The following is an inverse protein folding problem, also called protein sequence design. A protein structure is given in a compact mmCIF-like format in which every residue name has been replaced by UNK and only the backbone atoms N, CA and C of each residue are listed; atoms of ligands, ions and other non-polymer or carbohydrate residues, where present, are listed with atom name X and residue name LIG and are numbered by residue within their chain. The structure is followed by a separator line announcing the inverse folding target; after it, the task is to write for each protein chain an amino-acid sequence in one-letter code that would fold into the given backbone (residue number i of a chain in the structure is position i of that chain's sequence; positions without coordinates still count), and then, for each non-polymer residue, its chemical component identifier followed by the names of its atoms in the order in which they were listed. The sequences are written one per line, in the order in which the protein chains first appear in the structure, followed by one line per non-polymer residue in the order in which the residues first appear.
data_IF_827641378133
#
_entry.id   IF_827641378133
#
_cell.length_a   1.000
_cell.length_b   1.000
_cell.length_c   1.000
_cell.angle_alpha   90.00
_cell.angle_beta   90.00
_cell.angle_gamma   90.00
#
_symmetry.space_group_name_H-M   'P 1'
#
loop_
_entity.id
_entity.type
_entity.pdbx_description
1 polymer ?
#
# COMPACT_ATOMS: atom_id res chain seq x y z
N UNK A 1 26.77 15.81 -8.73
CA UNK A 1 26.34 16.73 -8.82
C UNK A 1 24.53 16.64 -9.66
N UNK A 2 23.71 16.26 -9.10
CA UNK A 2 22.78 16.28 -9.40
C UNK A 2 22.13 17.45 -10.98
N UNK A 3 22.39 16.52 -12.16
CA UNK A 3 21.27 17.71 -12.69
C UNK A 3 20.20 16.60 -13.73
N UNK A 4 19.16 16.69 -12.74
CA UNK A 4 17.86 16.32 -13.40
C UNK A 4 17.40 17.07 -14.44
N UNK A 5 17.38 16.76 -15.58
CA UNK A 5 16.96 17.07 -17.20
C UNK A 5 15.71 17.53 -16.68
N UNK A 6 14.82 18.35 -16.45
CA UNK A 6 13.57 18.02 -17.05
C UNK A 6 13.40 17.96 -18.33
N UNK A 7 12.56 17.48 -18.67
CA UNK A 7 11.36 16.68 -19.46
C UNK A 7 10.11 17.12 -19.54
N UNK A 8 9.65 18.51 -20.21
CA UNK A 8 8.30 18.88 -20.03
C UNK A 8 7.82 18.35 -21.74
N UNK A 9 6.63 17.89 -21.34
CA UNK A 9 5.93 17.69 -22.31
C UNK A 9 4.17 18.10 -22.44
N UNK A 10 4.15 19.31 -23.25
CA UNK A 10 3.17 20.18 -22.71
C UNK A 10 1.68 19.61 -23.94
N UNK A 11 0.83 19.42 -22.80
CA UNK A 11 -0.42 19.24 -24.04
C UNK A 11 -1.83 19.98 -22.64
N UNK A 12 -2.52 21.08 -22.89
CA UNK A 12 -3.67 21.63 -22.00
C UNK A 12 -4.93 21.18 -22.96
N UNK A 13 -5.60 20.18 -22.27
CA UNK A 13 -7.41 20.20 -22.25
C UNK A 13 -8.24 20.82 -21.19
N UNK A 14 -8.89 21.32 -21.42
CA UNK A 14 -9.71 22.01 -20.34
C UNK A 14 -10.95 21.04 -19.71
N UNK A 15 -11.54 20.45 -19.44
CA UNK A 15 -12.76 19.63 -19.02
C UNK A 15 -13.28 19.35 -17.52
N UNK A 16 -13.71 20.21 -16.82
CA UNK A 16 -14.70 20.01 -15.69
C UNK A 16 -14.24 19.31 -13.91
N UNK A 17 -14.36 19.82 -13.56
CA UNK A 17 -14.74 20.59 -12.30
C UNK A 17 -15.90 19.07 -11.69
N UNK A 18 -15.39 18.20 -10.49
CA UNK A 18 -16.22 17.26 -9.94
C UNK A 18 -15.49 17.38 -8.82
N UNK A 19 -15.65 17.70 -7.43
CA UNK A 19 -15.20 16.88 -6.15
C UNK A 19 -15.92 15.32 -5.72
N UNK A 20 -15.26 14.85 -6.51
CA UNK A 20 -15.36 13.49 -6.13
C UNK A 20 -14.79 13.06 -4.50
N UNK A 21 -15.11 13.69 -3.84
CA UNK A 21 -14.60 14.16 -2.04
C UNK A 21 -14.65 12.25 -1.66
N UNK A 22 -13.88 11.69 -2.13
CA UNK A 22 -13.59 10.30 -1.70
C UNK A 22 -14.72 9.76 -0.26
N UNK A 23 -15.11 8.56 -0.56
CA UNK A 23 -16.20 7.71 0.51
C UNK A 23 -14.30 7.06 1.92
N UNK A 24 -14.15 7.63 2.45
CA UNK A 24 -12.62 7.61 2.89
C UNK A 24 -13.72 6.52 3.87
N UNK A 25 -13.63 5.27 4.19
CA UNK A 25 -13.57 4.09 4.70
C UNK A 25 -13.30 2.78 4.47
N UNK A 26 -11.70 2.67 3.93
CA UNK A 26 -10.76 1.73 4.37
C UNK A 26 -9.65 1.51 4.29
N UNK A 27 -8.57 1.83 5.78
CA UNK A 27 -7.58 2.05 5.06
C UNK A 27 -6.76 3.37 5.16
N UNK A 28 -6.70 3.68 6.67
CA UNK A 28 -6.06 4.79 6.78
C UNK A 28 -4.28 5.41 6.85
N UNK A 29 -3.64 3.58 7.11
CA UNK A 29 -2.24 4.18 6.60
C UNK A 29 -1.64 4.60 5.44
N UNK A 30 -2.57 4.43 4.01
CA UNK A 30 -1.95 4.99 2.53
C UNK A 30 -2.47 6.17 2.77
N UNK A 31 -3.52 6.70 2.95
CA UNK A 31 -3.66 7.94 3.24
C UNK A 31 -2.70 8.91 4.22
N UNK A 32 -2.32 8.72 5.46
CA UNK A 32 -1.65 9.14 6.00
C UNK A 32 -0.29 9.01 5.28
N UNK A 33 0.46 7.55 4.42
CA UNK A 33 1.78 8.02 4.26
C UNK A 33 1.77 8.90 2.88
N UNK A 34 -0.09 9.34 2.08
CA UNK A 34 0.20 10.03 1.13
C UNK A 34 0.10 11.95 1.67
N UNK A 35 -0.37 11.90 2.46
CA UNK A 35 -0.88 13.19 3.15
C UNK A 35 0.50 13.26 3.49
N UNK A 36 1.08 12.89 4.00
CA UNK A 36 2.94 12.64 4.75
C UNK A 36 3.73 13.37 3.81
N UNK A 37 3.75 12.86 2.44
CA UNK A 37 4.06 13.28 1.21
C UNK A 37 3.54 14.27 0.65
N UNK A 38 2.62 14.73 0.46
CA UNK A 38 1.93 15.61 -0.01
C UNK A 38 2.64 17.14 0.62
N UNK A 39 2.53 16.74 2.01
CA UNK A 39 2.96 17.95 3.61
C UNK A 39 4.63 18.24 3.04
N UNK A 40 5.55 16.97 3.09
CA UNK A 40 6.94 17.25 2.55
C UNK A 40 7.44 17.91 1.72
N UNK A 41 6.68 17.34 0.32
CA UNK A 41 6.73 18.11 -0.91
C UNK A 41 5.70 18.63 -1.69
N UNK A 42 5.01 19.07 -1.00
CA UNK A 42 4.05 20.14 -1.47
C UNK A 42 4.00 19.73 -2.65
N UNK A 43 3.16 18.37 -2.63
CA UNK A 43 2.51 17.89 -3.85
C UNK A 43 1.05 18.24 -3.98
N UNK A 44 1.44 18.83 -5.46
CA UNK A 44 0.34 19.25 -6.65
C UNK A 44 -0.84 17.89 -6.43
N UNK A 45 -2.13 18.49 -6.95
CA UNK A 45 -3.25 17.63 -6.84
C UNK A 45 -3.26 16.20 -8.37
N UNK A 46 -2.81 17.41 -8.79
CA UNK A 46 -2.44 16.43 -10.14
C UNK A 46 -1.05 15.02 -10.02
N UNK A 47 -0.11 15.50 -9.19
CA UNK A 47 0.93 14.47 -8.43
C UNK A 47 0.56 13.56 -7.78
N UNK A 48 -0.60 13.85 -6.63
CA UNK A 48 -0.61 13.11 -6.03
C UNK A 48 -2.00 11.92 -6.48
N UNK A 49 -2.57 12.34 -7.76
CA UNK A 49 -2.88 11.30 -8.51
C UNK A 49 -2.29 10.48 -9.02
N UNK A 50 -1.42 11.15 -9.61
CA UNK A 50 -0.04 9.89 -10.54
C UNK A 50 0.60 9.07 -9.33
N UNK A 51 0.72 9.94 -8.42
CA UNK A 51 1.54 8.77 -6.89
C UNK A 51 0.64 7.77 -6.50
N UNK A 52 -0.40 7.97 -6.44
CA UNK A 52 -1.93 7.13 -5.67
C UNK A 52 -1.94 6.16 -7.04
N UNK A 53 -1.71 6.37 -8.63
CA UNK A 53 -1.85 5.20 -9.64
C UNK A 53 -0.35 4.61 -9.46
N UNK A 54 0.68 5.06 -9.25
CA UNK A 54 1.95 4.22 -8.95
C UNK A 54 2.04 3.35 -8.27
N UNK A 55 1.53 3.80 -6.88
CA UNK A 55 1.25 2.62 -5.13
C UNK A 55 0.24 1.65 -5.57
N UNK A 56 -0.78 1.80 -6.66
CA UNK A 56 -1.98 1.17 -6.90
C UNK A 56 -1.31 0.08 -7.63
N UNK A 57 -0.78 0.18 -9.26
CA UNK A 57 -0.28 -0.60 -10.20
C UNK A 57 1.05 -1.17 -9.20
N UNK A 58 1.84 -0.87 -8.48
CA UNK A 58 3.20 -1.63 -7.48
C UNK A 58 2.18 -2.97 -6.70
N UNK A 59 1.13 -2.47 -6.02
CA UNK A 59 -0.18 -3.11 -5.08
C UNK A 59 -0.30 -4.62 -5.85
N UNK A 60 -0.81 -4.25 -6.64
CA UNK A 60 -1.31 -5.39 -8.04
C UNK A 60 -0.41 -6.53 -7.90
N UNK A 61 0.91 -5.19 -8.73
CA UNK A 61 2.16 -6.47 -8.96
C UNK A 61 2.95 -7.49 -8.00
N UNK A 62 2.58 -6.50 -6.35
CA UNK A 62 2.87 -7.54 -5.35
C UNK A 62 2.56 -8.62 -5.02
N UNK A 63 0.94 -8.23 -4.87
CA UNK A 63 -0.28 -9.21 -4.76
C UNK A 63 0.18 -10.53 -5.92
N UNK A 64 0.12 -10.52 -7.57
CA UNK A 64 0.39 -11.40 -8.24
C UNK A 64 1.89 -11.91 -7.51
N UNK A 65 2.93 -11.14 -7.27
CA UNK A 65 4.33 -11.89 -6.98
C UNK A 65 4.10 -13.04 -5.35
N UNK A 66 3.19 -12.53 -4.70
CA UNK A 66 3.20 -12.86 -3.46
C UNK A 66 2.52 -14.34 -3.52
N UNK A 67 1.06 -14.45 -4.59
CA UNK A 67 0.51 -15.32 -4.98
C UNK A 67 1.47 -16.68 -5.68
N UNK A 68 2.20 -16.36 -6.17
CA UNK A 68 3.11 -16.97 -7.27
C UNK A 68 3.81 -17.71 -5.99
N UNK A 69 4.42 -16.65 -5.22
CA UNK A 69 5.96 -16.95 -4.44
C UNK A 69 5.56 -18.04 -3.15
N UNK A 70 3.80 -17.70 -2.92
CA UNK A 70 3.46 -19.03 -2.22
C UNK A 70 2.94 -20.35 -2.80
N UNK A 71 3.01 -20.02 -4.30
CA UNK A 71 2.77 -21.39 -4.90
C UNK A 71 3.94 -22.34 -4.92
N UNK A 72 5.47 -21.55 -5.52
CA UNK A 72 6.58 -21.93 -5.81
C UNK A 72 6.80 -22.66 -4.55
N UNK A 73 6.70 -22.15 -3.03
CA UNK A 73 7.12 -22.59 -1.84
C UNK A 73 6.56 -23.56 -1.51
N UNK A 74 5.09 -24.23 -2.14
CA UNK A 74 4.45 -25.31 -2.40
C UNK A 74 5.12 -26.41 -2.61
N UNK A 75 5.47 -26.08 -4.20
CA UNK A 75 6.30 -27.33 -4.63
C UNK A 75 7.44 -27.95 -4.43
N UNK A 76 7.97 -27.32 -2.98
CA UNK A 76 9.27 -27.32 -2.84
C UNK A 76 9.06 -27.55 -0.85
N UNK A 77 7.90 -27.64 -0.62
CA UNK A 77 8.00 -28.04 1.07
C UNK A 77 7.49 -29.65 0.90
N UNK A 78 6.90 -30.11 1.53
CA UNK A 78 6.91 -31.91 2.15
C UNK A 78 5.57 -31.76 3.00
N UNK A 79 4.49 -32.08 2.49
CA UNK A 79 2.83 -31.99 3.51
C UNK A 79 3.35 -31.69 5.33
N UNK A 80 4.19 -32.18 5.85
CA UNK A 80 4.36 -31.66 7.26
C UNK A 80 5.34 -30.35 7.28
N UNK A 81 5.88 -29.70 6.63
CA UNK A 81 6.43 -28.60 6.42
C UNK A 81 5.59 -27.63 6.06
N UNK A 82 4.33 -28.04 5.08
CA UNK A 82 3.63 -27.16 4.47
C UNK A 82 2.40 -26.52 5.66
N UNK A 83 2.09 -27.79 6.48
CA UNK A 83 1.33 -27.75 7.67
C UNK A 83 1.78 -26.92 8.90
N UNK A 84 3.22 -26.76 8.94
CA UNK A 84 3.95 -26.31 10.10
C UNK A 84 4.55 -24.91 9.68
N UNK A 85 4.04 -24.67 8.36
CA UNK A 85 4.33 -23.72 7.85
C UNK A 85 3.20 -22.56 7.38
N UNK A 86 2.08 -23.16 7.48
CA UNK A 86 0.50 -22.12 7.82
C UNK A 86 0.24 -22.00 9.06
N UNK A 87 0.70 -22.76 10.21
CA UNK A 87 0.57 -22.77 11.38
C UNK A 87 1.26 -21.59 12.32
N UNK A 88 2.59 -21.13 11.61
CA UNK A 88 3.56 -20.05 12.00
C UNK A 88 3.17 -18.70 11.27
N UNK A 89 2.33 -18.92 10.13
CA UNK A 89 1.46 -17.86 9.22
C UNK A 89 0.43 -17.43 10.29
N UNK A 90 -0.66 -18.41 10.64
CA UNK A 90 -1.67 -17.63 11.74
C UNK A 90 -1.18 -17.48 13.21
N UNK A 91 -0.14 -18.12 13.99
CA UNK A 91 0.43 -17.20 15.23
C UNK A 91 0.70 -16.36 14.60
N UNK A 92 1.84 -15.53 13.48
CA UNK A 92 2.11 -14.35 13.62
C UNK A 92 1.29 -13.62 12.92
N UNK A 93 -0.12 -14.29 12.31
CA UNK A 93 -1.17 -13.15 12.46
C UNK A 93 -1.57 -13.00 13.49
N UNK A 94 -1.96 -13.76 14.44
CA UNK A 94 -2.80 -13.48 15.62
C UNK A 94 -2.10 -12.83 16.77
N UNK A 95 -0.67 -13.28 17.03
CA UNK A 95 0.46 -11.88 17.53
C UNK A 95 0.42 -10.44 17.51
N UNK A 96 0.28 -10.60 15.65
CA UNK A 96 -0.14 -8.98 14.93
C UNK A 96 -1.37 -8.68 15.16
N UNK A 97 -2.55 -9.13 15.06
CA UNK A 97 -3.84 -8.60 15.98
C UNK A 97 -3.78 -8.07 17.32
N UNK A 98 -2.98 -9.47 18.36
CA UNK A 98 -2.60 -9.09 19.37
C UNK A 98 -2.32 -7.66 19.84
N UNK A 99 -1.31 -7.39 19.78
CA UNK A 99 -0.40 -5.85 19.41
C UNK A 99 -1.38 -5.19 18.90
N UNK A 100 -1.75 -5.17 17.62
CA UNK A 100 -2.58 -3.94 17.58
C UNK A 100 -4.13 -3.88 18.28
N UNK A 101 -4.54 -4.60 18.51
CA UNK A 101 -5.81 -4.58 19.42
C UNK A 101 -5.76 -3.92 20.55
N UNK A 102 -4.62 -4.24 21.48
CA UNK A 102 -4.12 -3.77 22.81
C UNK A 102 -3.86 -2.34 23.24
N UNK A 103 -2.93 -1.45 21.75
CA UNK A 103 -3.08 -0.54 21.69
C UNK A 103 -4.12 0.55 21.75
N UNK A 104 -5.36 -0.07 20.62
CA UNK A 104 -6.74 0.59 20.60
C UNK A 104 -7.24 1.07 22.08
N UNK A 105 -7.41 -0.05 23.27
CA UNK A 105 -7.56 -0.02 24.38
C UNK A 105 -7.03 1.04 25.03
N UNK A 106 -5.45 1.25 25.03
CA UNK A 106 -4.84 1.78 25.80
C UNK A 106 -5.10 3.40 25.48
N UNK A 107 -5.30 3.81 24.43
CA UNK A 107 -5.75 5.00 24.22
C UNK A 107 -6.71 5.19 23.87
N UNK A 108 -7.91 5.04 24.80
CA UNK A 108 -8.87 4.71 25.14
C UNK A 108 -9.44 5.27 26.94
N UNK A 109 -8.61 4.77 27.63
CA UNK A 109 -8.56 5.49 29.26
C UNK A 109 -7.81 6.57 29.76
#
# INVERSE_FOLDING_TARGET
MKKILLASAFAITTGLSGPLMAEVHKGDHHQRYMDHLTEKLELSAEQQEEVRSIHKEQYEKHKALRKESKERMKEVLNAEQQEKFEEMRKEKHKKMKEKHGDKHHESAE
#
